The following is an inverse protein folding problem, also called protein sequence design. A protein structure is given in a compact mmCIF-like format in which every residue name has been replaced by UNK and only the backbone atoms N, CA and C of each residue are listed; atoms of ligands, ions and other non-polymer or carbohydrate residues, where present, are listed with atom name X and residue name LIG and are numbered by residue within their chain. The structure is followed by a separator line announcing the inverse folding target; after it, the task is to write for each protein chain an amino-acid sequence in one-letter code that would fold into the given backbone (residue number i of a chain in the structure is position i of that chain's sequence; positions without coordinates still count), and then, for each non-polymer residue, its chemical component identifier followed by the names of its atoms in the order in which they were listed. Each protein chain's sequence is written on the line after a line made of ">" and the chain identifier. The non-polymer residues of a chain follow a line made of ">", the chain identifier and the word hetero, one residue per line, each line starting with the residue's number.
data_IF_347483229722
#
_entry.id   IF_347483229722
#
_cell.length_a   1.000
_cell.length_b   1.000
_cell.length_c   1.000
_cell.angle_alpha   90.00
_cell.angle_beta   90.00
_cell.angle_gamma   90.00
#
_symmetry.space_group_name_H-M   'P 1'
#
loop_
_entity.id
_entity.type
_entity.pdbx_description
1 polymer ?
#
# COMPACT_ATOMS: atom_id res chain seq x y z
N UNK A 1 -2.26 2.47 -6.45
CA UNK A 1 -2.42 1.82 -5.68
C UNK A 1 -3.77 0.77 -6.35
N UNK A 2 -3.93 0.76 -7.61
CA UNK A 2 -4.99 -0.81 -8.25
C UNK A 2 -3.93 -1.60 -7.86
N UNK A 3 -2.53 -1.77 -7.56
CA UNK A 3 -1.58 -3.15 -7.74
C UNK A 3 -1.66 -3.74 -6.01
N UNK A 4 -0.78 -2.82 -5.42
CA UNK A 4 -0.38 -3.16 -4.09
C UNK A 4 -1.45 -3.42 -2.95
N UNK A 5 -2.49 -3.15 -3.07
CA UNK A 5 -3.60 -3.30 -2.09
C UNK A 5 -4.35 -4.52 -1.60
N UNK A 6 -4.15 -5.13 -3.02
CA UNK A 6 -4.98 -5.97 -3.00
C UNK A 6 -4.11 -7.54 -2.92
N UNK A 7 -3.17 -7.53 -3.19
CA UNK A 7 -2.06 -8.54 -2.85
C UNK A 7 -2.09 -9.29 -1.21
N UNK A 8 -3.12 -10.36 -1.26
CA UNK A 8 -2.95 -11.32 0.02
C UNK A 8 -2.15 -12.49 -0.77
N UNK A 9 -1.07 -12.90 0.22
CA UNK A 9 -0.18 -14.08 0.18
C UNK A 9 -0.77 -15.34 -0.02
N UNK A 10 -2.23 -15.45 0.38
CA UNK A 10 -2.97 -16.48 0.08
C UNK A 10 -3.69 -16.37 -0.89
N UNK A 11 -3.74 -15.65 -2.09
CA UNK A 11 -4.07 -15.77 -3.16
C UNK A 11 -2.77 -16.20 -4.57
N UNK A 12 -1.61 -15.90 -3.94
CA UNK A 12 -0.75 -16.33 -4.86
C UNK A 12 -0.43 -18.00 -4.42
N UNK A 13 -0.57 -18.34 -2.81
CA UNK A 13 -0.40 -20.11 -2.08
C UNK A 13 -1.44 -20.72 -3.28
N UNK A 14 -2.59 -20.05 -3.40
CA UNK A 14 -3.57 -20.67 -3.98
C UNK A 14 -3.25 -20.82 -5.75
N UNK A 15 -2.79 -19.72 -6.18
CA UNK A 15 -2.56 -19.90 -7.45
C UNK A 15 -1.49 -20.90 -8.07
N UNK A 16 0.05 -20.58 -7.44
CA UNK A 16 1.27 -20.79 -7.49
C UNK A 16 1.99 -22.13 -6.44
N UNK A 17 1.34 -22.31 -5.45
CA UNK A 17 1.52 -23.52 -4.20
C UNK A 17 2.60 -22.47 -2.96
N UNK A 18 2.33 -23.37 -2.34
CA UNK A 18 3.02 -22.47 -1.13
C UNK A 18 4.66 -21.98 -1.67
N UNK A 19 5.69 -22.75 -2.08
CA UNK A 19 7.25 -22.03 -2.54
C UNK A 19 7.12 -21.15 -3.67
N UNK A 20 6.24 -21.28 -4.37
CA UNK A 20 6.32 -20.37 -5.51
C UNK A 20 5.08 -19.58 -5.52
N UNK A 21 4.03 -19.40 -4.81
CA UNK A 21 3.07 -18.53 -3.84
C UNK A 21 3.75 -17.09 -3.14
N UNK A 22 4.63 -18.04 -2.06
CA UNK A 22 5.99 -16.75 -1.33
C UNK A 22 7.19 -16.77 -2.47
N UNK A 23 7.25 -16.80 -3.47
CA UNK A 23 8.08 -15.91 -4.12
C UNK A 23 7.65 -15.06 -5.21
N UNK A 24 6.37 -15.59 -5.65
CA UNK A 24 5.50 -14.78 -6.27
C UNK A 24 5.15 -13.77 -5.56
N UNK A 25 5.00 -13.69 -4.68
CA UNK A 25 3.84 -12.80 -3.40
C UNK A 25 5.54 -11.90 -2.96
N UNK A 26 6.51 -12.07 -2.52
CA UNK A 26 7.65 -11.48 -2.37
C UNK A 26 8.32 -10.50 -3.83
N UNK A 27 8.09 -11.05 -5.15
CA UNK A 27 8.43 -10.44 -5.92
C UNK A 27 7.77 -9.14 -6.79
N UNK A 28 6.37 -9.44 -6.81
CA UNK A 28 5.27 -8.59 -6.58
C UNK A 28 5.06 -7.46 -5.67
N UNK A 29 5.52 -7.17 -4.03
CA UNK A 29 5.77 -6.51 -3.61
C UNK A 29 7.02 -5.27 -3.56
N UNK A 30 7.81 -5.91 -4.55
CA UNK A 30 9.11 -5.50 -4.11
C UNK A 30 9.16 -5.01 -5.92
N UNK A 31 8.30 -5.57 -6.99
CA UNK A 31 8.24 -5.14 -8.04
C UNK A 31 7.61 -3.37 -8.27
N UNK A 32 6.60 -4.02 -7.13
CA UNK A 32 5.43 -2.77 -6.90
C UNK A 32 6.21 -1.44 -6.56
N UNK A 33 7.09 -1.60 -5.35
CA UNK A 33 7.92 -0.45 -4.98
C UNK A 33 9.01 0.23 -6.09
N UNK A 34 10.27 -1.07 -6.57
CA UNK A 34 10.48 -0.44 -7.82
C UNK A 34 10.22 0.36 -8.31
N UNK A 35 8.55 0.11 -9.44
CA UNK A 35 8.00 1.24 -10.06
C UNK A 35 7.98 2.25 -10.16
N UNK A 36 8.15 2.83 -8.28
CA UNK A 36 7.97 4.22 -8.04
C UNK A 36 9.37 4.55 -7.59
N UNK A 37 10.34 3.77 -7.74
CA UNK A 37 12.33 4.16 -7.13
C UNK A 37 12.15 5.74 -7.72
N UNK A 38 12.04 6.10 -8.85
CA UNK A 38 12.45 7.62 -9.84
C UNK A 38 11.50 8.37 -8.70
N UNK A 39 10.66 8.62 -8.10
CA UNK A 39 9.66 9.43 -7.07
C UNK A 39 10.02 9.52 -5.81
N UNK A 40 10.84 8.12 -5.48
CA UNK A 40 10.88 8.44 -3.94
C UNK A 40 12.60 8.78 -4.09
N UNK A 41 13.21 8.26 -5.18
CA UNK A 41 14.75 8.28 -4.74
C UNK A 41 15.11 7.65 -4.78
N UNK A 42 16.93 7.60 -4.56
CA UNK A 42 17.75 6.21 -4.17
C UNK A 42 17.91 5.72 -2.93
N UNK A 43 17.91 6.97 -1.97
CA UNK A 43 18.03 6.95 -0.41
C UNK A 43 16.85 5.91 0.19
N UNK A 44 15.74 6.76 -0.20
CA UNK A 44 14.43 6.24 0.58
C UNK A 44 14.15 4.75 -0.05
N UNK A 45 14.17 4.30 -1.61
CA UNK A 45 13.85 3.86 -2.05
C UNK A 45 14.45 2.22 -1.45
N UNK A 46 16.15 2.67 -0.71
CA UNK A 46 16.60 1.84 -0.55
C UNK A 46 16.43 1.69 0.89
N UNK A 47 15.80 2.18 1.87
CA UNK A 47 15.04 2.52 3.60
C UNK A 47 14.07 1.59 2.96
N UNK A 48 12.93 1.53 2.31
CA UNK A 48 11.87 1.04 2.11
C UNK A 48 11.49 -0.36 1.46
N UNK A 49 13.03 -0.48 0.98
CA UNK A 49 13.36 -2.17 0.52
C UNK A 49 14.17 -2.65 1.56
N UNK A 50 14.31 -2.56 2.62
CA UNK A 50 15.16 -3.30 3.60
C UNK A 50 14.10 -3.36 4.46
N UNK A 51 12.92 -2.19 4.75
CA UNK A 51 11.85 -2.59 5.84
C UNK A 51 10.93 -3.88 5.31
N UNK A 52 10.73 -3.18 3.98
CA UNK A 52 9.57 -4.85 3.07
C UNK A 52 10.65 -6.33 3.68
N UNK A 53 12.11 -6.20 3.42
CA UNK A 53 12.46 -7.50 3.03
C UNK A 53 12.86 -8.22 5.03
N UNK A 54 12.43 -7.20 5.81
CA UNK A 54 12.25 -7.62 7.25
C UNK A 54 11.20 -8.00 7.17
N UNK A 55 10.00 -7.34 7.17
CA UNK A 55 8.64 -6.99 7.30
C UNK A 55 8.01 -9.04 6.12
N UNK A 56 8.88 -9.04 5.10
CA UNK A 56 8.52 -10.75 4.87
C UNK A 56 9.22 -11.66 5.58
N UNK A 57 10.55 -11.59 5.86
CA UNK A 57 11.09 -12.32 6.72
C UNK A 57 10.18 -12.82 7.92
N UNK A 58 9.89 -11.66 8.51
CA UNK A 58 9.02 -11.87 10.20
C UNK A 58 7.83 -13.01 9.39
N UNK A 59 6.85 -12.82 8.41
CA UNK A 59 5.56 -13.07 7.84
C UNK A 59 6.14 -13.92 7.65
N UNK A 60 7.02 -14.79 7.10
CA UNK A 60 7.79 -15.57 6.56
C UNK A 60 7.70 -17.01 8.04
N UNK A 61 8.95 -16.72 8.83
CA UNK A 61 9.00 -16.92 10.21
C UNK A 61 8.02 -16.97 11.10
N UNK A 62 6.75 -16.53 11.19
CA UNK A 62 5.67 -16.77 12.27
C UNK A 62 4.51 -16.20 11.88
N UNK A 63 4.01 -15.78 10.59
CA UNK A 63 2.43 -15.06 9.75
C UNK A 63 2.49 -14.20 10.27
N UNK A 64 2.87 -13.05 10.94
CA UNK A 64 2.88 -12.43 11.28
C UNK A 64 2.70 -11.32 10.00
N UNK A 65 1.56 -10.10 9.82
CA UNK A 65 1.99 -8.73 8.69
C UNK A 65 2.63 -7.79 9.55
N UNK A 66 2.52 -8.16 10.70
CA UNK A 66 2.49 -6.52 11.12
C UNK A 66 3.80 -5.41 10.90
N UNK A 67 4.71 -6.43 10.81
CA UNK A 67 5.77 -5.53 10.01
C UNK A 67 5.56 -5.12 8.62
N UNK A 68 4.36 -4.88 7.90
CA UNK A 68 4.49 -4.66 6.56
C UNK A 68 3.68 -3.06 6.92
N UNK A 69 3.30 -2.52 8.50
CA UNK A 69 3.67 -1.10 8.60
C UNK A 69 4.72 -0.34 8.08
N UNK A 70 5.70 -0.74 8.74
CA UNK A 70 6.79 -0.33 8.90
C UNK A 70 7.34 0.48 7.12
N UNK A 71 6.98 -0.30 6.08
CA UNK A 71 7.06 0.57 5.07
C UNK A 71 6.37 0.97 4.02
N UNK A 72 4.94 0.50 4.11
CA UNK A 72 3.55 0.84 4.10
C UNK A 72 2.98 2.15 4.11
N UNK A 73 3.25 2.65 5.57
CA UNK A 73 2.99 4.17 6.80
C UNK A 73 3.67 4.68 5.93
N UNK A 74 4.96 5.06 5.83
CA UNK A 74 6.02 6.08 5.05
C UNK A 74 5.84 6.02 3.52
N UNK A 75 5.38 4.86 2.97
CA UNK A 75 5.10 4.78 1.22
C UNK A 75 3.94 5.59 1.58
N UNK A 76 2.70 5.19 1.95
CA UNK A 76 1.74 6.26 1.77
C UNK A 76 1.59 7.78 2.09
N UNK A 77 2.30 7.70 3.29
CA UNK A 77 2.44 9.26 3.54
C UNK A 77 2.93 10.27 2.48
N UNK A 78 4.18 9.65 2.51
CA UNK A 78 5.27 10.54 1.55
C UNK A 78 5.15 10.40 0.10
N UNK A 79 4.36 9.21 -0.40
CA UNK A 79 4.36 9.14 -2.05
C UNK A 79 2.86 9.47 -2.23
N UNK A 80 2.00 8.51 -1.73
CA UNK A 80 0.52 8.46 -2.12
C UNK A 80 -0.21 9.67 -1.77
N UNK A 81 -0.22 10.20 -0.35
CA UNK A 81 -0.83 10.98 0.29
C UNK A 81 -0.62 12.23 -0.77
N UNK A 82 0.51 12.90 -0.60
CA UNK A 82 0.16 14.21 -1.38
C UNK A 82 -0.62 13.98 -3.08
N UNK A 83 -0.05 13.16 -3.79
CA UNK A 83 -0.29 12.96 -5.37
C UNK A 83 -1.76 12.86 -5.17
N UNK A 84 -2.70 12.33 -4.08
CA UNK A 84 -4.31 11.99 -3.76
C UNK A 84 -4.51 13.17 -3.89
N UNK A 85 -4.21 13.82 -2.64
CA UNK A 85 -4.49 15.53 -2.30
C UNK A 85 -4.71 16.17 -3.57
N UNK A 86 -3.56 16.66 -3.95
CA UNK A 86 -3.39 17.21 -5.46
C UNK A 86 -4.47 16.81 -6.46
N UNK A 87 -4.61 15.59 -6.58
CA UNK A 87 -5.59 15.06 -7.67
C UNK A 87 -7.01 15.89 -6.48
N UNK A 88 -7.11 15.29 -5.86
CA UNK A 88 -8.78 16.06 -4.68
C UNK A 88 -9.13 17.49 -4.90
N UNK A 89 -7.76 17.92 -4.62
CA UNK A 89 -8.23 19.53 -4.78
C UNK A 89 -8.32 20.16 -6.14
N UNK A 90 -7.51 19.41 -7.20
CA UNK A 90 -8.54 19.62 -8.46
C UNK A 90 -10.15 19.53 -8.98
N UNK A 91 -10.19 18.55 -8.20
CA UNK A 91 -12.09 18.45 -8.45
C UNK A 91 -12.98 19.01 -7.54
N UNK A 92 -12.25 19.84 -6.23
CA UNK A 92 -12.71 20.68 -5.12
C UNK A 92 -14.08 20.92 -5.67
N UNK A 93 -14.24 21.29 -6.74
CA UNK A 93 -15.87 21.87 -7.18
C UNK A 93 -17.10 20.84 -7.39
N UNK A 94 -16.09 19.81 -7.46
CA UNK A 94 -17.33 18.62 -7.10
C UNK A 94 -17.76 17.94 -6.05
N UNK A 95 -16.99 18.32 -4.98
CA UNK A 95 -17.42 17.72 -3.75
C UNK A 95 -18.78 18.74 -3.18
N UNK A 96 -19.35 18.30 -2.98
CA UNK A 96 -20.81 18.13 -2.17
C UNK A 96 -20.59 18.29 -0.58
N UNK A 97 -19.85 17.74 -0.46
CA UNK A 97 -19.85 17.28 1.03
C UNK A 97 -18.21 16.96 1.49
N UNK A 98 -17.75 17.15 2.67
CA UNK A 98 -16.91 16.77 2.87
C UNK A 98 -16.37 17.07 4.82
N UNK A 99 -16.23 15.67 4.97
CA UNK A 99 -16.13 15.68 6.41
C UNK A 99 -15.49 14.35 6.77
N UNK A 100 -15.58 14.20 8.36
CA UNK A 100 -14.76 12.78 9.00
C UNK A 100 -15.61 11.66 8.27
N UNK A 101 -15.82 10.11 8.23
CA UNK A 101 -16.53 9.14 8.01
C UNK A 101 -17.77 9.20 8.58
N UNK A 102 -17.92 9.58 9.87
CA UNK A 102 -19.21 9.43 10.62
C UNK A 102 -19.83 11.16 10.18
N UNK A 103 -19.31 12.05 9.69
CA UNK A 103 -19.84 13.06 9.18
C UNK A 103 -20.93 12.90 8.04
N UNK A 104 -20.06 12.19 6.97
CA UNK A 104 -20.27 11.78 5.40
C UNK A 104 -21.52 10.58 5.62
N UNK A 105 -21.11 9.55 6.28
CA UNK A 105 -22.08 8.27 6.44
C UNK A 105 -23.21 9.37 7.06
N UNK A 106 -23.16 10.19 8.00
CA UNK A 106 -24.67 11.36 8.32
C UNK A 106 -25.40 12.18 7.43
N UNK A 107 -24.53 13.25 6.49
CA UNK A 107 -24.91 13.53 5.16
C UNK A 107 -25.63 12.47 4.50
N UNK A 108 -25.38 11.00 4.07
CA UNK A 108 -25.48 10.46 3.04
C UNK A 108 -27.09 9.70 3.69
N UNK A 109 -27.40 9.77 5.11
CA UNK A 109 -28.99 9.11 5.31
C UNK A 109 -29.95 10.75 5.33
N UNK A 110 -29.64 11.67 5.57
CA UNK A 110 -29.98 13.13 5.38
C UNK A 110 -30.56 13.10 4.16
N UNK A 111 -30.17 12.67 2.89
CA UNK A 111 -30.62 12.52 1.75
C UNK A 111 -31.80 12.15 1.48
#
# INVERSE_FOLDING_TARGET
>A
MKNISSACIHDFIHAYGDEGGWQAYSEYLHHGLFAIRRRLGLQRFAELTNTLDMALADQLSNGSTDGHMAWLVPLLNEYYDPMYRYQLEKKAANIVFRGTWQEVANWLKAQ
#
